data_IF_139858426998
#
_entry.id   IF_139858426998
#
_cell.length_a   1.000
_cell.length_b   1.000
_cell.length_c   1.000
_cell.angle_alpha   90.00
_cell.angle_beta   90.00
_cell.angle_gamma   90.00
#
_symmetry.space_group_name_H-M   'P 1'
#
loop_
_entity.id
_entity.type
_entity.pdbx_description
1 polymer ?
#
# COMPACT_ATOMS: atom_id res chain seq x y z
N UNK A 1 -4.32 -9.86 -4.19
CA UNK A 1 -3.10 -9.62 -3.66
C UNK A 1 -2.11 -11.07 -4.64
N UNK A 2 -1.25 -10.60 -5.66
CA UNK A 2 -0.72 -11.67 -6.53
C UNK A 2 -0.13 -12.69 -5.30
N UNK A 3 0.02 -13.56 -5.65
CA UNK A 3 0.49 -14.96 -4.64
C UNK A 3 2.36 -14.84 -4.85
N UNK A 4 2.71 -13.94 -5.65
CA UNK A 4 4.49 -14.04 -5.58
C UNK A 4 4.84 -12.66 -4.03
N UNK A 5 4.33 -12.78 -3.24
CA UNK A 5 4.39 -11.83 -2.03
C UNK A 5 3.74 -13.13 -0.92
N UNK A 6 4.48 -13.94 -0.94
CA UNK A 6 3.57 -15.08 0.06
C UNK A 6 4.79 -14.58 1.78
N UNK A 7 6.16 -13.76 1.65
CA UNK A 7 6.56 -13.36 2.62
C UNK A 7 7.15 -12.04 2.74
N UNK A 8 6.59 -10.97 2.20
CA UNK A 8 6.69 -9.78 2.09
C UNK A 8 7.95 -9.22 3.50
N UNK A 9 9.13 -8.57 2.67
CA UNK A 9 9.73 -8.40 4.26
C UNK A 9 9.30 -7.17 4.87
N UNK A 10 8.92 -7.50 6.25
CA UNK A 10 9.04 -6.52 7.35
C UNK A 10 10.02 -5.92 8.02
N UNK A 11 9.74 -4.75 8.59
CA UNK A 11 10.84 -4.02 9.59
C UNK A 11 11.21 -5.20 10.69
N UNK A 12 12.57 -5.34 11.43
CA UNK A 12 12.78 -5.76 12.54
C UNK A 12 11.75 -5.60 13.30
N UNK A 13 11.63 -6.17 14.88
CA UNK A 13 10.58 -5.42 15.72
C UNK A 13 11.63 -4.40 16.17
N UNK A 14 11.22 -3.25 16.53
CA UNK A 14 11.78 -2.15 17.69
C UNK A 14 12.96 -1.74 16.87
N UNK A 15 13.03 -1.79 15.54
CA UNK A 15 13.48 -0.90 15.16
C UNK A 15 12.57 0.06 13.79
N UNK A 16 13.46 1.38 13.88
CA UNK A 16 12.98 2.71 12.92
C UNK A 16 11.05 2.95 13.32
N UNK A 17 10.83 3.04 14.54
CA UNK A 17 10.00 3.86 15.40
C UNK A 17 9.31 5.17 14.92
N UNK A 18 10.74 5.92 14.73
CA UNK A 18 10.66 7.53 14.40
C UNK A 18 9.75 7.34 13.06
N UNK A 19 10.49 6.86 11.99
CA UNK A 19 9.72 6.73 10.64
C UNK A 19 8.47 6.13 11.14
N UNK A 20 8.53 5.45 11.14
CA UNK A 20 6.94 4.59 11.34
C UNK A 20 5.81 5.59 12.13
N UNK A 21 6.23 6.65 12.79
CA UNK A 21 5.57 8.21 13.57
C UNK A 21 5.28 8.88 12.95
N UNK A 22 6.22 9.05 12.52
CA UNK A 22 6.30 10.38 10.97
C UNK A 22 5.39 9.96 10.03
N UNK A 23 5.40 8.64 9.74
CA UNK A 23 4.34 8.61 8.09
C UNK A 23 3.12 8.23 9.20
N UNK A 24 2.96 7.56 10.34
CA UNK A 24 1.35 7.75 11.05
C UNK A 24 1.03 9.04 10.68
N UNK A 25 1.93 10.14 11.68
CA UNK A 25 1.60 11.89 11.62
C UNK A 25 1.30 12.30 10.43
N UNK A 26 1.64 12.20 9.58
CA UNK A 26 1.31 12.57 7.62
C UNK A 26 0.15 11.90 7.35
N UNK A 27 0.05 10.46 7.58
CA UNK A 27 -1.38 9.79 7.34
C UNK A 27 -2.53 10.03 7.94
N UNK A 28 -2.43 10.23 9.17
CA UNK A 28 -3.58 11.50 10.16
C UNK A 28 -3.71 13.03 9.66
N UNK A 29 -2.70 13.52 8.76
CA UNK A 29 -2.69 14.84 8.34
C UNK A 29 -4.75 15.22 7.95
N UNK A 30 -4.43 16.40 8.04
CA UNK A 30 -6.00 16.83 7.18
C UNK A 30 -6.29 16.47 6.06
N UNK A 31 -7.20 16.04 5.30
CA UNK A 31 -7.61 15.91 4.07
C UNK A 31 -7.57 17.44 3.13
N UNK A 32 -6.57 17.37 1.85
CA UNK A 32 -5.35 18.03 1.12
C UNK A 32 -4.69 18.76 1.87
N UNK A 33 -3.70 18.59 2.78
CA UNK A 33 -2.55 19.31 2.97
C UNK A 33 -1.37 18.44 2.39
N UNK A 34 -1.35 16.82 2.97
CA UNK A 34 -0.51 15.78 1.92
C UNK A 34 -0.79 14.63 1.30
N UNK A 35 -0.82 14.58 -0.01
CA UNK A 35 -1.57 13.52 -0.23
C UNK A 35 -0.06 12.40 -0.53
N UNK A 36 0.81 13.47 -0.70
CA UNK A 36 2.39 11.65 -1.07
C UNK A 36 3.28 12.22 0.26
N UNK A 37 3.77 10.89 0.83
CA UNK A 37 4.99 10.98 1.54
C UNK A 37 5.92 10.14 0.54
N UNK A 38 7.49 11.31 0.71
CA UNK A 38 8.32 10.77 0.22
C UNK A 38 9.03 10.23 1.46
N UNK A 39 9.54 9.26 0.89
CA UNK A 39 10.68 7.87 1.17
C UNK A 39 11.65 7.83 1.04
N UNK A 40 13.02 8.51 1.51
CA UNK A 40 14.20 8.76 0.68
C UNK A 40 15.10 7.57 1.81
N UNK A 41 16.46 7.13 1.49
CA UNK A 41 17.95 6.91 1.57
C UNK A 41 18.66 6.08 1.09
N UNK A 42 19.48 5.47 1.22
CA UNK A 42 20.47 4.57 0.92
C UNK A 42 19.93 3.50 0.02
N UNK A 43 20.63 2.72 -1.22
CA UNK A 43 19.86 1.96 -1.37
C UNK A 43 20.38 0.02 -0.46
N UNK A 44 19.08 -0.65 -0.33
CA UNK A 44 18.93 -1.48 1.00
C UNK A 44 18.85 -1.42 2.01
N UNK A 45 18.59 0.25 2.34
CA UNK A 45 18.10 1.06 3.62
C UNK A 45 16.74 -0.02 3.77
N UNK A 46 16.25 -0.74 3.54
CA UNK A 46 14.95 -1.61 3.53
C UNK A 46 13.44 -0.93 3.49
N UNK A 47 13.79 0.31 2.75
CA UNK A 47 12.60 1.10 2.32
C UNK A 47 11.22 0.31 2.11
N UNK A 48 11.37 -0.37 1.22
CA UNK A 48 9.80 -1.49 0.78
C UNK A 48 9.37 -1.56 1.98
N UNK A 49 10.30 -2.23 3.05
CA UNK A 49 9.94 -2.91 3.81
C UNK A 49 9.08 -2.52 5.13
N UNK A 50 9.45 -1.25 4.70
CA UNK A 50 9.01 -0.05 5.90
C UNK A 50 7.43 0.32 5.27
N UNK A 51 7.30 0.50 4.04
CA UNK A 51 5.76 0.65 3.31
C UNK A 51 4.85 -0.39 3.31
N UNK A 52 5.82 -1.47 3.43
CA UNK A 52 5.18 -3.18 3.55
C UNK A 52 4.39 -3.12 5.02
N UNK A 53 5.52 -2.54 5.84
CA UNK A 53 4.90 -2.89 7.36
C UNK A 53 3.80 -2.14 7.73
N UNK A 54 3.91 -0.51 7.03
CA UNK A 54 2.72 0.47 7.42
C UNK A 54 1.33 0.54 6.62
N UNK A 55 1.70 -0.46 5.73
CA UNK A 55 0.75 -0.90 5.15
C UNK A 55 -0.53 -2.22 5.78
N UNK A 56 0.44 -2.73 6.44
CA UNK A 56 0.38 -4.05 6.96
C UNK A 56 -0.59 -3.33 8.81
N UNK A 57 0.04 -2.50 9.28
CA UNK A 57 -0.24 -1.65 10.39
C UNK A 57 -1.84 -1.00 10.15
N UNK A 58 -1.82 -0.10 9.07
CA UNK A 58 -3.16 0.09 8.79
C UNK A 58 -4.08 -0.59 8.67
N UNK A 59 -3.83 -1.81 7.71
CA UNK A 59 -4.82 -2.94 7.22
C UNK A 59 -5.53 -3.00 8.73
N UNK A 60 -4.08 -3.67 9.80
CA UNK A 60 -4.81 -4.31 11.48
C UNK A 60 -5.64 -2.89 11.75
N UNK A 61 -5.79 -1.78 11.86
CA UNK A 61 -6.31 -0.89 12.49
C UNK A 61 -7.75 -0.42 11.42
N UNK A 62 -8.10 -1.53 10.36
CA UNK A 62 -9.24 -0.95 9.74
C UNK A 62 -9.02 0.56 8.84
N UNK A 63 -7.77 1.12 8.71
CA UNK A 63 -7.48 1.91 8.27
C UNK A 63 -7.40 1.92 7.14
N UNK A 64 -7.02 0.96 5.82
CA UNK A 64 -6.53 0.88 4.85
C UNK A 64 -7.69 0.63 3.91
N UNK A 65 -8.34 0.92 2.94
CA UNK A 65 -9.16 0.25 2.15
C UNK A 65 -8.51 -0.58 1.12
N UNK A 66 -7.05 0.09 0.51
CA UNK A 66 -6.38 -1.19 -0.35
C UNK A 66 -5.08 -0.45 -0.82
N UNK A 67 -4.18 -1.41 -1.53
CA UNK A 67 -2.93 -0.76 -1.81
C UNK A 67 -1.94 -1.81 -2.89
N UNK A 68 -1.38 -1.05 -3.43
CA UNK A 68 -0.41 -1.21 -4.30
C UNK A 68 0.84 -0.77 -4.17
N UNK A 69 2.03 -2.01 -4.61
CA UNK A 69 3.45 -1.60 -4.56
C UNK A 69 3.80 -1.99 -5.87
N UNK A 70 4.50 -1.41 -6.83
CA UNK A 70 5.39 -1.10 -7.66
C UNK A 70 6.44 -2.00 -7.87
N UNK A 71 6.97 -2.76 -8.78
CA UNK A 71 7.95 -3.47 -8.94
C UNK A 71 8.77 -3.65 -9.85
N UNK A 72 9.50 -3.10 -10.20
CA UNK A 72 10.69 -3.02 -11.56
C UNK A 72 11.21 -4.86 -12.09
N UNK A 73 11.34 -5.32 -10.78
CA UNK A 73 11.79 -6.84 -10.94
C UNK A 73 10.43 -7.76 -11.16
N UNK A 74 9.12 -7.31 -11.09
CA UNK A 74 7.93 -8.23 -11.44
C UNK A 74 7.21 -8.08 -12.65
N UNK A 75 7.99 -7.97 -13.82
CA UNK A 75 7.10 -7.83 -14.92
C UNK A 75 6.36 -8.39 -15.45
N UNK A 76 6.86 -9.91 -15.03
CA UNK A 76 5.71 -10.94 -15.39
C UNK A 76 4.59 -10.66 -14.90
N UNK A 77 4.60 -10.27 -13.96
CA UNK A 77 3.01 -9.87 -12.78
C UNK A 77 2.59 -8.68 -13.02
N UNK A 78 3.05 -8.31 -14.27
CA UNK A 78 2.38 -6.56 -14.58
C UNK A 78 1.89 -5.58 -13.36
N UNK A 79 3.17 -5.58 -12.20
CA UNK A 79 3.33 -5.05 -11.12
C UNK A 79 4.61 -4.10 -11.73
N UNK A 80 5.10 -3.79 -12.92
CA UNK A 80 6.09 -3.02 -13.43
C UNK A 80 5.62 -2.15 -13.99
N UNK A 81 3.76 -1.80 -14.43
CA UNK A 81 3.39 -0.94 -15.20
C UNK A 81 2.07 -0.36 -14.08
N UNK A 82 1.49 1.04 -14.62
CA UNK A 82 -0.16 1.19 -13.96
C UNK A 82 -1.01 0.57 -14.35
N UNK A 83 -1.02 -0.57 -15.10
CA UNK A 83 -2.22 -1.45 -16.07
C UNK A 83 -2.94 -2.15 -14.97
N UNK A 84 -2.48 -2.32 -13.98
CA UNK A 84 -3.10 -3.57 -12.69
C UNK A 84 -3.07 -2.45 -11.64
N UNK A 85 -3.07 -1.22 -11.36
CA UNK A 85 -3.30 -0.55 -10.19
C UNK A 85 -4.48 -0.05 -9.60
N UNK A 86 -5.22 0.23 -11.02
CA UNK A 86 -6.84 0.70 -10.47
C UNK A 86 -7.45 -0.83 -10.63
N UNK A 87 -7.69 -1.88 -11.68
CA UNK A 87 -7.84 -3.16 -11.26
C UNK A 87 -8.28 -3.67 -9.78
N UNK A 88 -6.75 -3.33 -9.41
CA UNK A 88 -6.48 -4.11 -8.59
C UNK A 88 -6.83 -2.91 -7.06
N UNK A 89 -7.23 -1.74 -7.26
CA UNK A 89 -7.68 -1.24 -5.90
C UNK A 89 -8.85 -1.29 -5.71
N UNK A 90 -9.87 -1.65 -7.23
CA UNK A 90 -11.40 -1.71 -7.40
C UNK A 90 -12.01 -3.25 -7.24
N UNK A 91 -10.84 -4.28 -7.05
CA UNK A 91 -11.01 -5.63 -6.53
C UNK A 91 -10.97 -5.30 -4.95
N UNK A 92 -9.76 -4.62 -4.31
CA UNK A 92 -9.85 -4.18 -3.31
C UNK A 92 -10.64 -4.00 -2.36
N UNK A 93 -11.31 -2.50 -2.99
CA UNK A 93 -12.73 -1.59 -2.74
C UNK A 93 -13.74 -2.12 -3.16
N UNK A 94 -14.32 -3.52 -3.73
CA UNK A 94 -15.70 -4.48 -3.81
C UNK A 94 -15.27 -5.46 -2.43
N UNK A 95 -14.07 -5.94 -2.09
CA UNK A 95 -14.00 -6.89 -0.96
C UNK A 95 -14.29 -6.10 0.29
N UNK A 96 -14.02 -4.63 0.71
CA UNK A 96 -13.84 -4.04 1.61
C UNK A 96 -15.09 -3.30 2.10
N UNK A 97 -16.21 -3.24 0.88
CA UNK A 97 -17.28 -2.57 1.06
C UNK A 97 -17.70 -2.72 -0.38
N UNK A 98 -19.05 -3.97 -0.26
CA UNK A 98 -19.67 -4.92 -1.19
C UNK A 98 -20.80 -3.99 -1.63
N UNK A 99 -21.27 -2.83 -1.05
CA UNK A 99 -22.17 -1.67 -1.43
C UNK A 99 -21.59 -0.93 -2.61
N UNK A 100 -20.28 -1.17 -2.82
CA UNK A 100 -19.75 -0.31 -4.39
C UNK A 100 -20.08 -1.01 -5.09
N UNK A 101 -20.50 -2.68 -5.22
CA UNK A 101 -20.66 -3.50 -6.45
C UNK A 101 -21.69 -2.60 -7.89
N UNK A 102 -22.80 -2.56 -6.92
CA UNK A 102 -23.49 -2.08 -8.47
C UNK A 102 -22.98 -0.46 -9.15
N UNK A 103 -22.50 0.21 -8.35
CA UNK A 103 -22.13 1.20 -8.76
C UNK A 103 -20.53 1.41 -9.81
N UNK A 104 -19.81 0.07 -9.24
CA UNK A 104 -18.70 -0.38 -9.99
C UNK A 104 -19.12 -0.81 -11.78
N UNK A 105 -19.91 -1.61 -11.23
CA UNK A 105 -20.46 -2.74 -12.21
C UNK A 105 -21.32 -1.34 -13.77
N UNK A 106 -21.79 -0.71 -13.50
CA UNK A 106 -22.69 0.48 -14.03
C UNK A 106 -21.45 1.12 -14.98
N UNK A 107 -20.06 1.34 -14.48
CA UNK A 107 -19.09 2.24 -14.13
C UNK A 107 -18.03 1.82 -15.59
N UNK A 108 -18.16 0.43 -15.68
CA UNK A 108 -17.40 -0.66 -16.91
C UNK A 108 -18.49 -0.87 -17.81
#
# INVERSE_FOLDING_TARGET
NSGDRRNPPQCAPETRDEIHDQIKAWADSPVGKAMIFWLFGSAGAGKSAICQTIAEMFKLNGLLLGNFFFSRSAASTGRSNGDRLLPTLIHQLQEAIPETHPYIKKAI
#
